data_IF_794283579293
#
_entry.id   IF_794283579293
#
_cell.length_a   1.000
_cell.length_b   1.000
_cell.length_c   1.000
_cell.angle_alpha   90.00
_cell.angle_beta   90.00
_cell.angle_gamma   90.00
#
_symmetry.space_group_name_H-M   'P 1'
#
loop_
_entity.id
_entity.type
_entity.pdbx_description
1 polymer ?
#
# COMPACT_ATOMS: atom_id res chain seq x y z
N UNK A 1 10.61 -21.32 -23.28
CA UNK A 1 10.70 -22.82 -23.06
C UNK A 1 9.93 -23.27 -24.85
N UNK A 2 9.04 -24.10 -24.71
CA UNK A 2 8.91 -24.93 -25.64
C UNK A 2 7.09 -24.27 -25.86
N UNK A 3 6.84 -25.11 -27.05
CA UNK A 3 5.48 -24.58 -27.68
C UNK A 3 4.42 -25.76 -25.98
N UNK A 4 3.64 -24.66 -25.45
CA UNK A 4 2.58 -25.36 -24.89
C UNK A 4 0.88 -25.21 -25.27
N UNK A 5 0.20 -26.03 -24.89
CA UNK A 5 -0.87 -26.00 -25.54
C UNK A 5 -2.43 -26.47 -24.57
N UNK A 6 -1.52 -26.70 -23.30
CA UNK A 6 -2.57 -27.83 -21.86
C UNK A 6 -2.23 -26.78 -20.82
N UNK A 7 -2.98 -26.70 -19.86
CA UNK A 7 -2.52 -26.89 -17.97
C UNK A 7 -2.68 -27.85 -17.66
N UNK A 8 -2.47 -28.00 -16.25
CA UNK A 8 -2.32 -29.47 -15.57
C UNK A 8 -2.73 -29.17 -14.18
N UNK A 9 -3.61 -29.52 -13.60
CA UNK A 9 -3.94 -29.74 -12.65
C UNK A 9 -3.83 -31.39 -11.82
N UNK A 10 -3.09 -30.79 -10.46
CA UNK A 10 -1.98 -31.66 -10.02
C UNK A 10 -2.92 -32.58 -8.94
N UNK A 11 -3.75 -34.06 -9.47
CA UNK A 11 -4.20 -34.87 -8.50
C UNK A 11 -3.88 -35.73 -7.27
N UNK A 12 -2.22 -36.02 -7.19
CA UNK A 12 -1.46 -36.62 -6.54
C UNK A 12 -0.39 -35.68 -7.07
N UNK A 13 1.04 -36.23 -5.92
CA UNK A 13 2.00 -36.10 -6.22
C UNK A 13 2.30 -35.12 -5.56
N UNK A 14 3.73 -34.18 -6.36
CA UNK A 14 4.51 -33.09 -6.04
C UNK A 14 5.48 -32.93 -7.80
N UNK A 15 5.31 -31.20 -7.72
CA UNK A 15 5.74 -30.65 -9.08
C UNK A 15 6.55 -29.70 -8.91
N UNK A 16 7.73 -29.91 -9.01
CA UNK A 16 8.33 -28.71 -9.12
C UNK A 16 8.72 -27.37 -10.11
N UNK A 17 8.23 -26.09 -10.15
CA UNK A 17 8.44 -25.51 -11.26
C UNK A 17 9.88 -24.79 -11.11
N UNK A 18 10.84 -24.28 -11.89
CA UNK A 18 12.16 -24.02 -12.73
C UNK A 18 12.03 -23.11 -13.26
N UNK A 19 13.51 -22.81 -13.43
CA UNK A 19 13.93 -21.46 -14.45
C UNK A 19 15.23 -21.63 -14.49
N UNK A 20 16.02 -21.48 -15.72
CA UNK A 20 17.51 -20.86 -15.61
C UNK A 20 17.63 -19.78 -15.69
N UNK A 21 18.22 -19.52 -14.52
CA UNK A 21 18.80 -18.32 -14.35
C UNK A 21 19.99 -17.64 -15.47
N UNK A 22 20.25 -16.60 -15.50
CA UNK A 22 21.44 -16.14 -16.86
C UNK A 22 22.58 -16.56 -16.42
N UNK A 23 22.66 -16.74 -15.49
CA UNK A 23 24.00 -17.05 -14.97
C UNK A 23 24.10 -18.92 -14.60
N UNK A 24 23.58 -19.39 -15.34
CA UNK A 24 23.36 -20.78 -16.10
C UNK A 24 23.08 -21.31 -14.87
N UNK A 25 22.48 -21.18 -13.36
CA UNK A 25 22.11 -21.87 -12.22
C UNK A 25 20.42 -21.99 -11.85
N UNK A 26 20.12 -23.47 -11.76
CA UNK A 26 18.34 -23.64 -11.53
C UNK A 26 17.61 -22.74 -10.98
N UNK A 27 16.60 -22.21 -10.65
CA UNK A 27 16.25 -21.23 -9.82
C UNK A 27 15.02 -22.30 -9.54
N UNK A 28 14.88 -22.72 -8.36
CA UNK A 28 13.30 -23.45 -7.87
C UNK A 28 12.42 -22.01 -7.73
N UNK A 29 11.39 -22.07 -8.77
CA UNK A 29 10.20 -20.78 -8.18
C UNK A 29 9.51 -21.07 -7.42
N UNK A 30 8.78 -22.55 -7.42
CA UNK A 30 8.18 -22.60 -6.29
C UNK A 30 8.15 -24.20 -6.40
N UNK A 31 7.57 -25.16 -5.38
CA UNK A 31 6.59 -26.21 -5.51
C UNK A 31 5.15 -26.92 -5.62
N UNK A 32 4.29 -27.06 -6.19
CA UNK A 32 3.30 -26.98 -6.06
C UNK A 32 2.66 -29.32 -6.19
N UNK A 33 1.42 -28.86 -5.17
CA UNK A 33 0.88 -30.03 -4.53
C UNK A 33 -0.26 -30.28 -5.06
N UNK A 34 -1.33 -31.38 -4.30
CA UNK A 34 -2.80 -31.68 -4.87
C UNK A 34 -3.43 -30.58 -4.84
N UNK A 35 -4.23 -30.38 -6.34
CA UNK A 35 -5.07 -29.33 -5.88
C UNK A 35 -4.54 -28.09 -6.56
N UNK A 36 -3.33 -28.26 -6.98
CA UNK A 36 -2.26 -26.76 -7.36
C UNK A 36 -2.57 -27.44 -9.01
N UNK A 37 -2.21 -25.98 -9.57
CA UNK A 37 -2.31 -25.95 -11.24
C UNK A 37 -1.28 -25.34 -11.77
N UNK A 38 -0.50 -25.76 -12.94
CA UNK A 38 0.47 -25.16 -13.98
C UNK A 38 -0.09 -24.73 -15.44
N UNK A 39 0.67 -23.97 -15.44
CA UNK A 39 0.79 -23.88 -17.51
C UNK A 39 -0.16 -23.08 -17.97
N UNK A 40 -1.05 -22.52 -16.96
CA UNK A 40 -2.43 -21.85 -16.93
C UNK A 40 -2.06 -20.73 -17.88
N UNK A 41 -0.87 -19.68 -18.19
CA UNK A 41 -0.56 -18.53 -18.87
C UNK A 41 -0.45 -18.87 -20.48
N UNK A 42 -0.14 -20.10 -20.90
CA UNK A 42 -0.23 -20.63 -22.14
C UNK A 42 -2.30 -20.89 -22.46
N UNK A 43 -2.62 -21.07 -21.52
CA UNK A 43 -3.85 -20.78 -22.19
C UNK A 43 -4.64 -20.13 -22.34
N UNK A 44 -4.05 -18.63 -21.54
CA UNK A 44 -4.64 -17.45 -21.37
C UNK A 44 -3.42 -15.93 -22.96
N UNK A 45 -2.61 -16.15 -23.03
CA UNK A 45 -1.73 -15.84 -23.71
C UNK A 45 -1.29 -16.23 -24.74
N UNK A 46 -1.51 -17.60 -25.08
CA UNK A 46 -0.81 -18.38 -26.15
C UNK A 46 0.47 -18.33 -26.38
N UNK A 47 1.75 -18.01 -25.27
CA UNK A 47 2.68 -18.00 -25.67
C UNK A 47 3.46 -19.11 -25.16
N UNK A 48 4.99 -18.58 -25.46
CA UNK A 48 6.03 -20.42 -25.15
C UNK A 48 5.74 -20.31 -23.38
N UNK A 49 5.78 -21.71 -22.98
CA UNK A 49 6.32 -21.95 -21.64
C UNK A 49 7.43 -21.11 -21.39
N UNK A 50 6.75 -20.33 -19.58
CA UNK A 50 7.69 -19.47 -18.97
C UNK A 50 8.50 -20.35 -18.10
N UNK A 51 8.42 -21.56 -17.76
CA UNK A 51 9.54 -21.95 -16.64
C UNK A 51 8.57 -23.47 -16.90
N UNK A 52 10.28 -24.19 -16.47
CA UNK A 52 9.98 -25.66 -16.62
C UNK A 52 9.67 -26.51 -15.48
N UNK A 53 9.08 -27.55 -16.00
CA UNK A 53 8.30 -28.41 -14.17
C UNK A 53 8.81 -29.51 -14.45
N UNK A 54 9.55 -30.06 -13.26
CA UNK A 54 9.92 -31.05 -13.23
C UNK A 54 9.29 -31.88 -11.65
N UNK A 55 8.86 -33.12 -12.05
CA UNK A 55 8.54 -33.87 -10.65
C UNK A 55 9.18 -34.07 -9.61
N UNK A 56 8.42 -34.01 -8.75
CA UNK A 56 9.73 -34.29 -7.14
C UNK A 56 9.42 -35.70 -6.58
N UNK A 57 8.09 -35.94 -6.63
CA UNK A 57 7.32 -37.44 -6.08
C UNK A 57 6.60 -37.69 -7.51
N UNK A 58 6.09 -38.60 -7.42
CA UNK A 58 5.37 -39.50 -8.40
C UNK A 58 3.92 -38.51 -8.39
N UNK A 59 3.64 -38.06 -9.50
CA UNK A 59 2.37 -37.36 -9.43
C UNK A 59 1.50 -37.70 -10.96
N UNK A 60 -0.05 -37.98 -10.46
CA UNK A 60 -0.89 -37.61 -11.02
C UNK A 60 -1.72 -36.48 -11.89
N UNK A 61 -1.89 -36.06 -12.94
CA UNK A 61 -1.97 -35.19 -13.68
C UNK A 61 -3.57 -35.05 -14.68
N UNK A 62 -4.00 -34.06 -14.36
CA UNK A 62 -5.13 -33.77 -15.17
C UNK A 62 -4.80 -32.95 -16.45
N UNK A 63 -5.10 -33.01 -17.41
CA UNK A 63 -4.64 -32.49 -18.40
C UNK A 63 -5.84 -31.68 -19.27
N UNK A 64 -5.64 -30.07 -19.07
CA UNK A 64 -6.90 -29.40 -19.83
C UNK A 64 -6.01 -28.74 -20.69
N UNK A 65 -6.71 -29.37 -22.38
CA UNK A 65 -6.26 -28.75 -23.36
C UNK A 65 -7.01 -27.27 -23.85
N UNK A 66 -5.98 -26.75 -24.50
CA UNK A 66 -6.54 -25.25 -24.57
C UNK A 66 -7.57 -25.12 -25.74
N UNK A 67 -7.69 -26.40 -26.55
CA UNK A 67 -8.81 -26.33 -27.46
C UNK A 67 -10.31 -26.78 -26.66
N UNK A 68 -10.14 -27.18 -25.45
CA UNK A 68 -11.43 -27.93 -24.41
C UNK A 68 -11.74 -26.91 -23.29
N UNK A 69 -10.18 -26.26 -23.27
CA UNK A 69 -11.20 -24.78 -22.51
C UNK A 69 -11.61 -24.03 -23.35
N UNK A 70 -11.02 -23.04 -24.70
CA UNK A 70 -11.60 -22.56 -25.36
C UNK A 70 -13.33 -22.84 -25.90
N UNK A 71 -12.93 -24.32 -26.19
CA UNK A 71 -14.68 -24.55 -26.40
C UNK A 71 -15.86 -23.85 -25.20
N UNK A 72 -15.21 -24.78 -23.86
CA UNK A 72 -16.07 -24.91 -22.66
C UNK A 72 -16.72 -23.60 -22.20
N UNK A 73 -15.54 -22.24 -22.19
CA UNK A 73 -16.03 -21.18 -22.15
C UNK A 73 -16.52 -20.31 -23.53
N UNK A 74 -16.75 -20.63 -24.95
CA UNK A 74 -17.48 -20.72 -26.09
C UNK A 74 -18.98 -21.26 -25.82
N UNK A 75 -19.01 -22.48 -25.47
CA UNK A 75 -20.86 -22.86 -24.71
C UNK A 75 -21.05 -22.46 -23.46
N UNK A 76 -20.44 -21.83 -22.41
CA UNK A 76 -20.75 -21.50 -21.66
C UNK A 76 -20.35 -19.84 -20.77
N UNK A 77 -20.65 -18.80 -21.93
CA UNK A 77 -20.32 -17.46 -21.76
C UNK A 77 -20.51 -16.94 -19.90
N UNK A 78 -21.82 -17.59 -19.16
CA UNK A 78 -22.19 -16.94 -18.02
C UNK A 78 -20.66 -17.37 -17.34
N UNK A 79 -20.03 -18.43 -17.18
CA UNK A 79 -19.30 -19.00 -16.86
C UNK A 79 -17.75 -18.36 -16.59
N UNK A 80 -17.90 -17.37 -18.30
CA UNK A 80 -16.46 -16.84 -18.17
C UNK A 80 -16.80 -15.15 -17.57
N UNK A 81 -18.03 -14.77 -17.67
CA UNK A 81 -18.55 -13.89 -16.84
C UNK A 81 -18.23 -13.91 -14.95
N UNK A 82 -18.59 -14.85 -14.79
CA UNK A 82 -17.77 -15.32 -12.64
C UNK A 82 -16.22 -14.98 -12.96
N UNK A 83 -16.36 -16.06 -13.70
CA UNK A 83 -14.11 -16.03 -13.77
C UNK A 83 -14.10 -14.72 -13.64
N UNK A 84 -14.41 -13.49 -15.28
CA UNK A 84 -13.80 -12.57 -14.94
C UNK A 84 -14.53 -11.25 -13.89
N UNK A 85 -15.06 -11.96 -13.02
CA UNK A 85 -15.72 -11.83 -12.22
C UNK A 85 -14.76 -11.67 -10.84
N UNK A 86 -14.36 -13.09 -10.60
CA UNK A 86 -14.06 -13.27 -9.68
C UNK A 86 -12.26 -13.06 -9.57
N UNK A 87 -11.60 -12.78 -10.60
CA UNK A 87 -10.46 -12.57 -11.35
C UNK A 87 -10.60 -10.89 -10.83
N UNK A 88 -11.53 -10.27 -11.19
CA UNK A 88 -11.60 -8.80 -10.62
C UNK A 88 -11.49 -8.52 -9.09
N UNK A 89 -12.47 -8.92 -8.29
CA UNK A 89 -12.62 -9.43 -7.21
C UNK A 89 -10.70 -9.39 -6.33
N UNK A 90 -10.42 -10.63 -6.94
CA UNK A 90 -9.10 -10.83 -6.28
C UNK A 90 -7.79 -9.76 -6.44
N UNK A 91 -8.28 -9.11 -7.48
CA UNK A 91 -7.12 -7.88 -8.45
C UNK A 91 -7.34 -6.60 -7.05
N UNK A 92 -8.68 -6.52 -7.32
CA UNK A 92 -8.80 -5.24 -5.82
C UNK A 92 -8.79 -5.89 -4.65
N UNK A 93 -8.86 -7.11 -4.35
CA UNK A 93 -8.56 -7.28 -2.67
C UNK A 93 -6.84 -7.15 -3.02
N UNK A 94 -5.88 -7.61 -3.57
CA UNK A 94 -4.70 -7.66 -3.83
C UNK A 94 -4.12 -6.52 -4.05
N UNK A 95 -4.47 -5.23 -4.54
CA UNK A 95 -4.07 -4.00 -5.00
C UNK A 95 -4.64 -3.23 -3.45
N UNK A 96 -5.52 -3.34 -2.74
CA UNK A 96 -6.01 -2.89 -1.04
C UNK A 96 -4.63 -3.79 -0.51
N UNK A 97 -4.34 -4.90 -0.21
CA UNK A 97 -3.13 -5.01 0.82
C UNK A 97 -1.51 -4.79 0.21
N UNK A 98 -1.60 -3.99 -0.99
CA UNK A 98 -0.34 -3.46 -1.35
C UNK A 98 -0.32 -2.11 -1.08
N UNK A 99 -1.74 -1.46 -1.00
CA UNK A 99 -1.73 -0.17 -0.63
C UNK A 99 -1.59 0.15 0.94
N UNK A 100 -2.05 -1.20 1.32
CA UNK A 100 -1.28 -1.41 3.11
C UNK A 100 -0.21 -1.51 3.78
N UNK A 101 0.81 -2.10 2.43
CA UNK A 101 2.37 -2.14 3.04
C UNK A 101 2.85 -1.10 1.83
N UNK A 102 2.66 -0.70 1.12
CA UNK A 102 3.41 0.86 1.25
C UNK A 102 3.02 1.85 1.80
N UNK A 103 1.65 1.93 2.32
CA UNK A 103 1.81 3.23 3.54
C UNK A 103 2.32 2.74 4.96
N UNK A 104 2.32 1.66 5.00
CA UNK A 104 2.93 1.12 6.54
C UNK A 104 4.54 1.05 6.43
N UNK A 105 4.96 0.92 4.92
CA UNK A 105 6.60 0.76 4.76
C UNK A 105 7.41 2.25 4.84
N UNK A 106 6.74 3.56 4.34
CA UNK A 106 6.67 4.76 4.33
C UNK A 106 6.69 5.50 5.58
N UNK A 107 5.73 4.70 6.66
CA UNK A 107 6.00 5.16 8.12
C UNK A 107 7.16 4.38 8.69
N UNK A 108 7.52 3.16 8.43
CA UNK A 108 8.92 2.14 9.00
C UNK A 108 10.02 3.04 8.84
N UNK A 109 10.18 3.07 7.49
CA UNK A 109 11.68 3.37 7.04
C UNK A 109 11.80 5.18 7.76
N UNK A 110 11.05 6.24 8.15
CA UNK A 110 11.28 7.43 9.02
C UNK A 110 11.38 7.26 10.12
N UNK A 111 10.58 6.13 10.58
CA UNK A 111 10.71 5.55 12.41
C UNK A 111 11.93 5.44 12.75
N UNK A 112 12.76 4.72 11.62
CA UNK A 112 14.07 4.44 11.75
C UNK A 112 14.93 5.16 11.80
N UNK A 113 15.27 6.50 11.27
CA UNK A 113 16.15 7.14 11.10
C UNK A 113 15.49 8.32 12.10
N UNK A 114 14.79 8.40 13.10
CA UNK A 114 14.91 9.66 14.01
C UNK A 114 15.72 9.34 15.26
N UNK A 115 16.25 10.89 15.17
CA UNK A 115 17.14 10.79 16.72
C UNK A 115 16.54 11.26 17.55
N UNK A 116 17.26 11.23 19.03
CA UNK A 116 16.63 11.63 20.23
C UNK A 116 15.89 13.18 20.01
N UNK A 117 16.83 13.65 19.21
CA UNK A 117 16.87 14.91 19.26
C UNK A 117 15.37 15.50 18.45
N UNK A 118 15.01 14.61 17.30
CA UNK A 118 13.68 14.58 16.71
C UNK A 118 12.46 14.16 17.62
N UNK A 119 12.56 13.22 18.62
CA UNK A 119 11.55 12.95 19.38
C UNK A 119 11.22 13.89 19.94
N UNK A 120 12.10 14.17 21.00
CA UNK A 120 12.32 15.65 21.52
C UNK A 120 11.39 16.60 21.19
N UNK A 121 12.01 17.08 20.24
CA UNK A 121 11.27 18.27 19.50
C UNK A 121 10.09 17.74 19.30
N UNK A 122 9.37 16.60 18.81
CA UNK A 122 7.87 16.57 18.81
C UNK A 122 7.02 16.73 20.15
N UNK A 123 7.58 16.11 20.88
CA UNK A 123 7.39 16.18 22.27
C UNK A 123 6.90 17.66 22.81
N UNK A 124 7.98 18.54 22.55
CA UNK A 124 7.87 20.68 23.27
C UNK A 124 7.04 20.46 21.91
N UNK A 125 6.59 19.91 21.04
CA UNK A 125 6.19 21.06 19.97
C UNK A 125 4.65 20.39 20.01
N UNK A 126 4.01 19.29 20.07
CA UNK A 126 2.80 18.59 21.06
C UNK A 126 2.32 19.17 22.40
N UNK A 127 3.46 19.38 22.96
CA UNK A 127 3.08 20.08 24.75
C UNK A 127 2.98 21.87 24.21
N UNK A 128 3.54 22.45 23.89
CA UNK A 128 3.18 23.82 23.34
C UNK A 128 2.27 24.12 22.47
N UNK A 129 1.50 23.46 21.74
CA UNK A 129 0.51 23.14 20.96
C UNK A 129 -1.14 23.31 21.75
N UNK A 130 -0.88 22.69 23.20
CA UNK A 130 -1.94 22.23 23.94
C UNK A 130 -2.73 23.29 24.35
N UNK A 131 -4.18 23.29 25.16
CA UNK A 131 -4.84 23.70 25.48
C UNK A 131 -4.74 23.84 26.75
N UNK A 132 -4.13 22.76 27.23
CA UNK A 132 -3.89 22.30 28.53
C UNK A 132 -2.54 23.27 29.15
N UNK A 133 -1.22 23.07 28.38
CA UNK A 133 -0.37 24.18 28.28
C UNK A 133 -1.07 25.36 28.36
N UNK A 134 -1.37 25.98 27.45
CA UNK A 134 -2.10 27.52 27.57
C UNK A 134 -2.44 27.84 28.86
N UNK A 135 -3.30 27.65 29.48
CA UNK A 135 -4.83 27.56 30.63
C UNK A 135 -3.45 27.28 31.75
N UNK A 136 -2.06 26.78 31.63
CA UNK A 136 -1.42 26.37 33.20
C UNK A 136 -0.32 27.79 32.66
N UNK A 137 -0.06 27.97 31.68
CA UNK A 137 0.84 28.87 31.47
C UNK A 137 0.35 30.63 32.28
N UNK A 138 -0.80 30.53 31.52
CA UNK A 138 -1.34 31.97 32.42
C UNK A 138 -1.70 31.88 33.63
N UNK A 139 -2.46 30.42 33.96
CA UNK A 139 -2.58 30.57 35.68
C UNK A 139 -0.79 30.43 36.47
N UNK A 140 0.32 30.17 36.01
CA UNK A 140 1.36 30.58 36.62
C UNK A 140 2.02 31.84 36.45
N UNK A 141 1.54 32.61 35.58
CA UNK A 141 2.14 33.86 35.37
C UNK A 141 1.34 34.46 36.41
N UNK A 142 0.12 34.20 36.22
CA UNK A 142 -1.04 35.12 37.39
C UNK A 142 -0.27 34.84 38.80
N UNK A 143 -0.29 33.56 39.15
CA UNK A 143 0.34 33.09 40.41
C UNK A 143 1.50 33.37 40.97
N UNK A 144 2.63 33.70 39.56
CA UNK A 144 4.06 34.15 39.99
C UNK A 144 3.26 35.94 40.27
N UNK A 145 2.84 36.36 39.41
CA UNK A 145 2.84 37.99 39.68
C UNK A 145 2.47 38.40 41.26
N UNK A 146 0.99 37.24 41.53
CA UNK A 146 0.10 37.67 42.73
C UNK A 146 1.19 37.34 43.88
N UNK A 147 2.20 36.25 44.05
CA UNK A 147 3.04 35.80 44.96
C UNK A 147 4.00 36.97 45.15
N UNK A 148 4.46 37.30 44.54
CA UNK A 148 5.58 38.10 44.22
C UNK A 148 4.94 39.55 44.95
N UNK A 149 4.14 40.37 43.95
CA UNK A 149 3.56 41.50 44.19
C UNK A 149 2.88 41.84 45.72
N UNK A 150 1.82 40.76 46.06
CA UNK A 150 1.24 40.50 47.50
C UNK A 150 1.64 40.32 48.36
N UNK A 151 2.25 38.77 47.76
CA UNK A 151 2.35 37.65 49.47
C UNK A 151 3.78 37.92 49.94
N UNK A 152 4.68 38.07 49.25
CA UNK A 152 6.19 38.46 49.73
C UNK A 152 6.56 39.84 49.46
N UNK A 153 5.46 41.21 49.35
CA UNK A 153 5.77 42.17 49.28
C UNK A 153 7.44 42.85 49.52
N UNK A 154 7.35 42.69 50.77
CA UNK A 154 8.63 43.47 51.19
C UNK A 154 9.79 42.11 51.19
N UNK A 155 9.90 41.47 50.41
CA UNK A 155 10.52 40.21 50.55
C UNK A 155 11.22 39.49 48.93
N UNK A 156 10.22 40.16 48.38
CA UNK A 156 9.76 39.87 46.82
C UNK A 156 11.15 39.66 46.08
N UNK A 157 11.20 37.87 45.40
CA UNK A 157 12.06 37.45 44.91
C UNK A 157 12.66 38.30 43.20
N UNK A 158 11.42 38.41 42.68
CA UNK A 158 10.92 38.83 41.39
C UNK A 158 9.95 40.22 41.58
N UNK A 159 10.74 41.93 42.07
CA UNK A 159 9.82 42.75 42.30
C UNK A 159 9.56 42.94 40.54
N UNK A 160 8.10 43.53 40.44
CA UNK A 160 7.67 44.90 39.09
C UNK A 160 8.38 45.52 39.18
N UNK A 161 9.45 45.21 37.62
CA UNK A 161 8.50 45.39 36.75
C UNK A 161 8.83 43.39 36.22
N UNK A 162 9.36 42.74 37.16
CA UNK A 162 9.65 40.70 36.81
C UNK A 162 10.86 40.77 36.07
N UNK A 163 11.61 41.36 35.82
CA UNK A 163 13.12 40.82 35.48
C UNK A 163 13.18 39.13 34.93
N UNK A 164 13.01 38.46 36.17
CA UNK A 164 13.78 37.67 36.35
C UNK A 164 12.90 36.40 35.55
N UNK A 165 11.70 36.72 35.39
CA UNK A 165 9.98 36.20 34.55
C UNK A 165 10.23 36.36 32.92
N UNK A 166 10.79 37.72 33.02
CA UNK A 166 10.61 38.43 31.28
C UNK A 166 12.00 37.49 30.94
N UNK A 167 12.96 37.59 31.86
CA UNK A 167 14.19 36.86 31.09
C UNK A 167 13.92 35.00 30.51
N UNK A 168 13.48 34.26 31.71
CA UNK A 168 13.26 33.27 31.45
C UNK A 168 12.11 32.98 29.96
N UNK A 169 11.50 33.61 30.02
CA UNK A 169 10.54 33.24 28.64
C UNK A 169 11.43 33.54 27.52
N UNK A 170 11.98 35.49 27.43
CA UNK A 170 13.08 35.31 26.52
C UNK A 170 13.44 34.16 25.84
N UNK A 171 14.34 33.49 26.81
CA UNK A 171 15.08 32.70 26.78
C UNK A 171 14.38 31.25 25.63
N UNK A 172 12.92 30.79 26.55
CA UNK A 172 12.12 29.73 26.57
C UNK A 172 11.57 30.35 24.45
N UNK A 173 11.27 31.57 24.41
CA UNK A 173 10.93 31.84 23.47
C UNK A 173 11.39 31.55 21.99
N UNK A 174 12.52 32.05 22.45
CA UNK A 174 13.54 31.80 21.45
C UNK A 174 13.75 30.52 20.59
N UNK A 175 13.91 29.37 21.65
CA UNK A 175 14.06 28.40 21.37
C UNK A 175 12.84 27.54 20.82
N UNK A 176 11.41 27.99 21.09
CA UNK A 176 10.48 27.54 21.00
C UNK A 176 9.65 27.15 19.18
N UNK A 177 10.28 28.94 18.14
CA UNK A 177 9.75 28.79 17.09
C UNK A 177 10.70 27.67 16.05
N UNK A 178 12.10 27.81 16.12
CA UNK A 178 12.83 26.47 15.44
C UNK A 178 12.21 25.27 15.44
N UNK A 179 11.88 24.67 16.99
CA UNK A 179 11.77 23.59 17.10
C UNK A 179 10.15 23.06 16.97
N UNK A 180 9.11 23.96 16.89
CA UNK A 180 8.04 23.91 16.27
C UNK A 180 8.23 23.69 14.41
N UNK A 181 8.90 25.13 13.93
CA UNK A 181 9.54 24.42 12.74
C UNK A 181 9.46 23.35 11.70
N UNK A 182 10.81 23.01 12.82
CA UNK A 182 11.41 21.40 12.62
C UNK A 182 10.16 20.64 12.41
N UNK A 183 9.11 20.09 13.63
CA UNK A 183 8.47 20.01 13.82
C UNK A 183 7.09 19.66 12.82
N UNK A 184 7.21 20.80 12.24
CA UNK A 184 5.94 21.04 11.01
C UNK A 184 6.57 21.11 9.79
N UNK A 185 7.71 21.50 9.32
CA UNK A 185 8.33 21.10 8.12
C UNK A 185 8.89 19.19 8.26
N UNK A 186 8.97 18.47 9.36
CA UNK A 186 9.06 17.04 9.16
C UNK A 186 7.32 16.39 8.98
N UNK A 187 6.30 17.42 9.65
CA UNK A 187 5.07 16.70 9.07
C UNK A 187 4.68 16.93 7.86
N UNK A 188 5.11 18.19 7.24
CA UNK A 188 4.39 18.24 6.04
C UNK A 188 4.97 17.59 5.26
N UNK A 189 6.31 17.22 5.11
CA UNK A 189 6.78 16.11 4.22
C UNK A 189 6.49 14.90 4.21
N UNK A 190 5.69 14.13 5.32
CA UNK A 190 5.38 12.66 5.59
C UNK A 190 3.71 13.34 4.92
N UNK A 191 3.28 14.27 5.14
CA UNK A 191 1.79 14.10 4.57
C UNK A 191 2.19 14.19 2.75
N UNK A 192 2.95 15.01 2.25
CA UNK A 192 3.38 15.21 0.84
C UNK A 192 3.53 13.76 0.40
N UNK A 193 4.61 13.23 1.09
CA UNK A 193 4.59 11.21 0.43
C UNK A 193 3.31 11.26 0.50
N UNK A 194 2.68 10.87 1.32
CA UNK A 194 1.80 9.94 2.10
C UNK A 194 0.99 10.51 0.63
N UNK A 195 0.46 12.31 0.36
CA UNK A 195 -0.51 12.21 -0.84
C UNK A 195 -0.23 11.69 -2.20
N UNK A 196 1.32 12.02 -2.16
CA UNK A 196 2.01 11.35 -3.79
C UNK A 196 1.77 9.74 -3.63
N UNK A 197 1.87 9.42 -3.06
CA UNK A 197 1.37 7.23 -2.81
C UNK A 197 -0.38 7.23 -3.04
N UNK A 198 -0.56 8.06 -2.44
CA UNK A 198 -2.07 8.06 -2.47
C UNK A 198 -2.70 8.39 -3.67
N UNK A 199 -2.70 9.85 -4.33
CA UNK A 199 -2.59 10.23 -6.00
C UNK A 199 -2.25 8.92 -7.09
N UNK A 200 -0.88 8.22 -7.00
CA UNK A 200 -0.33 7.57 -7.98
C UNK A 200 -1.60 6.10 -8.12
N UNK A 201 -1.76 5.70 -6.86
CA UNK A 201 -2.69 4.56 -6.78
C UNK A 201 -4.27 5.15 -7.20
N UNK A 202 -4.50 6.03 -6.87
CA UNK A 202 -6.07 6.37 -7.69
C UNK A 202 -5.91 6.77 -9.31
N UNK A 203 -4.69 6.86 -9.66
CA UNK A 203 -4.70 7.33 -10.79
C UNK A 203 -4.21 6.17 -11.90
N UNK A 204 -3.72 5.30 -11.10
CA UNK A 204 -3.30 3.78 -11.41
C UNK A 204 -4.75 3.15 -11.71
N UNK A 205 -5.51 3.18 -10.28
CA UNK A 205 -7.07 2.41 -10.97
C UNK A 205 -8.13 2.80 -11.53
N UNK A 206 -7.95 4.23 -11.78
CA UNK A 206 -8.85 5.05 -12.70
C UNK A 206 -8.12 4.54 -14.17
N UNK A 207 -6.94 4.48 -14.69
CA UNK A 207 -6.48 3.89 -15.60
C UNK A 207 -6.92 2.59 -15.91
N UNK A 208 -7.13 1.60 -15.12
CA UNK A 208 -6.93 0.50 -15.09
C UNK A 208 -8.51 -0.03 -15.14
N UNK A 209 -9.59 0.96 -14.62
CA UNK A 209 -10.92 1.03 -15.13
C UNK A 209 -11.22 1.57 -16.33
N UNK A 210 -10.51 2.22 -16.66
CA UNK A 210 -11.06 2.98 -18.48
C UNK A 210 -10.79 2.00 -18.99
N UNK A 211 -9.70 0.88 -18.94
CA UNK A 211 -9.50 0.19 -19.76
C UNK A 211 -10.25 -1.36 -19.56
N UNK A 212 -10.66 -1.34 -18.32
CA UNK A 212 -11.88 -2.69 -18.25
C UNK A 212 -13.34 -1.88 -19.08
N UNK A 213 -13.63 -0.88 -18.68
CA UNK A 213 -14.39 -0.35 -19.51
C UNK A 213 -14.54 -0.25 -20.99
N UNK A 214 -13.41 0.15 -21.72
CA UNK A 214 -13.25 0.20 -23.19
C UNK A 214 -13.17 -1.21 -23.76
N UNK A 215 -12.98 -2.07 -22.86
CA UNK A 215 -13.00 -4.05 -23.32
C UNK A 215 -14.26 -4.04 -23.44
N UNK A 216 -15.51 -3.79 -22.31
CA UNK A 216 -16.30 -4.28 -21.86
C UNK A 216 -17.38 -3.77 -23.15
N UNK A 217 -17.12 -2.45 -23.26
CA UNK A 217 -17.59 -2.18 -24.78
C UNK A 217 -17.28 -2.71 -26.01
N UNK A 218 -15.88 -2.94 -26.68
CA UNK A 218 -15.91 -3.74 -27.58
C UNK A 218 -16.13 -5.17 -27.35
N UNK A 219 -16.51 -6.19 -26.48
CA UNK A 219 -17.41 -7.07 -26.55
C UNK A 219 -18.70 -7.03 -26.50
N UNK A 220 -19.46 -5.96 -25.94
CA UNK A 220 -20.61 -5.42 -26.62
C UNK A 220 -21.32 -5.33 -27.60
N UNK A 221 -20.40 -4.62 -28.47
CA UNK A 221 -20.26 -4.64 -29.58
C UNK A 221 -20.30 -5.60 -30.55
N UNK A 222 -19.38 -6.78 -30.36
CA UNK A 222 -19.13 -7.80 -30.84
C UNK A 222 -20.25 -8.80 -30.86
N UNK A 223 -20.24 -8.92 -29.44
CA UNK A 223 -21.78 -9.70 -28.84
C UNK A 223 -23.30 -9.37 -30.02
N UNK A 224 -23.15 -7.96 -29.45
CA UNK A 224 -24.48 -7.36 -30.79
C UNK A 224 -24.29 -7.20 -32.02
N UNK A 225 -23.34 -7.53 -33.04
CA UNK A 225 -23.01 -7.67 -34.11
C UNK A 225 -23.46 -9.37 -34.81
N UNK A 226 -23.00 -10.44 -33.55
CA UNK A 226 -23.29 -11.67 -33.90
C UNK A 226 -24.69 -11.93 -33.20
N UNK A 227 -25.19 -11.32 -32.65
CA UNK A 227 -26.86 -11.54 -32.36
C UNK A 227 -27.56 -10.99 -33.58
N UNK A 228 -26.84 -9.85 -34.31
CA UNK A 228 -27.72 -9.00 -35.34
C UNK A 228 -27.22 -10.03 -36.86
N UNK A 229 -26.66 -10.92 -37.09
CA UNK A 229 -26.17 -11.59 -37.78
C UNK A 229 -26.93 -13.23 -37.75
N UNK A 230 -27.39 -13.51 -36.78
CA UNK A 230 -28.06 -14.79 -36.48
C UNK A 230 -29.48 -14.48 -36.72
N UNK A 231 -29.69 -12.96 -36.40
CA UNK A 231 -31.36 -12.83 -36.92
C UNK A 231 -31.55 -12.59 -38.12
N UNK A 232 -30.62 -12.70 -39.46
CA UNK A 232 -30.42 -12.60 -40.83
C UNK A 232 -30.71 -13.90 -41.36
N UNK A 233 -30.45 -14.75 -40.45
CA UNK A 233 -30.33 -16.03 -41.35
C UNK A 233 -31.55 -16.86 -40.54
#
# INVERSE_FOLDING_TARGET
GDAGDAMYLIEHGKVRICMQAIDGHEVTLTELGRGDFFGEMVLLDGQRRSADAVVAEDARLALLSREHFLSFMRSNPDVALEMLTALANRLRRTDELLRHRATRNVNVEERAQFTLADRAADIIAEFGGSWKFIISAVLFFNLWVLINTWLLADSAFDTYPYLLLSTAINMLAVLQAPIILMSQNRQSHKDRLRSEIDYQINLKNELALNEIIQRLKTLEREYLRLASEKQRE
#
